data_IF_509528378247
#
_entry.id   IF_509528378247
#
_cell.length_a   1.000
_cell.length_b   1.000
_cell.length_c   1.000
_cell.angle_alpha   90.00
_cell.angle_beta   90.00
_cell.angle_gamma   90.00
#
_symmetry.space_group_name_H-M   'P 1'
#
loop_
_entity.id
_entity.type
_entity.pdbx_description
1 polymer ?
#
# COMPACT_ATOMS: atom_id res chain seq x y z
N UNK A 1 23.19 22.99 -36.70
CA UNK A 1 23.42 21.39 -36.27
C UNK A 1 23.29 22.25 -34.32
N UNK A 2 21.96 21.38 -34.30
CA UNK A 2 22.19 21.79 -32.21
C UNK A 2 22.60 20.27 -31.80
N UNK A 3 23.77 20.48 -31.28
CA UNK A 3 24.44 19.61 -30.18
C UNK A 3 23.44 19.02 -29.23
N UNK A 4 22.30 17.61 -29.39
CA UNK A 4 21.51 17.31 -27.75
C UNK A 4 22.41 16.44 -27.24
N UNK A 5 22.87 17.53 -25.84
CA UNK A 5 23.42 17.10 -24.79
C UNK A 5 22.52 15.96 -24.13
N UNK A 6 23.55 14.88 -24.10
CA UNK A 6 23.14 14.00 -23.66
C UNK A 6 22.35 14.56 -22.29
N UNK A 7 21.49 14.18 -22.01
CA UNK A 7 21.17 14.53 -20.52
C UNK A 7 21.27 13.36 -19.73
N UNK A 8 22.02 14.19 -18.64
CA UNK A 8 22.63 12.59 -17.86
C UNK A 8 21.67 11.94 -17.13
N UNK A 9 22.01 10.83 -16.68
CA UNK A 9 21.17 9.58 -16.01
C UNK A 9 20.45 10.68 -14.80
N UNK A 10 20.84 11.63 -14.14
CA UNK A 10 20.19 12.07 -13.43
C UNK A 10 19.30 12.98 -13.23
N UNK A 11 19.43 14.09 -14.46
CA UNK A 11 18.22 14.39 -15.11
C UNK A 11 17.21 13.60 -15.67
N UNK A 12 17.35 12.50 -15.92
CA UNK A 12 16.33 11.56 -16.63
C UNK A 12 15.51 10.94 -15.58
N UNK A 13 16.24 10.71 -14.15
CA UNK A 13 15.85 10.49 -12.84
C UNK A 13 14.84 11.40 -12.27
N UNK A 14 15.27 12.99 -12.13
CA UNK A 14 14.81 13.61 -11.83
C UNK A 14 13.24 13.89 -12.70
N UNK A 15 13.35 13.82 -14.10
CA UNK A 15 12.64 13.73 -14.56
C UNK A 15 11.25 12.75 -14.53
N UNK A 16 11.84 11.79 -13.46
CA UNK A 16 10.97 10.80 -13.16
C UNK A 16 10.00 10.96 -11.83
N UNK A 17 10.92 12.34 -11.53
CA UNK A 17 10.33 12.23 -9.76
C UNK A 17 9.27 12.93 -10.40
N UNK A 18 7.59 13.27 -9.54
CA UNK A 18 6.53 13.38 -10.22
C UNK A 18 6.68 14.47 -9.53
N UNK A 19 7.08 15.88 -10.02
CA UNK A 19 6.73 18.11 -9.83
C UNK A 19 6.35 17.65 -7.80
N UNK A 20 7.51 17.06 -7.40
CA UNK A 20 8.02 17.61 -6.07
C UNK A 20 7.30 19.10 -5.65
N UNK A 21 7.58 20.10 -6.05
CA UNK A 21 7.92 21.14 -5.89
C UNK A 21 7.26 22.43 -6.50
N UNK A 22 6.18 22.12 -7.74
CA UNK A 22 5.48 23.11 -8.26
C UNK A 22 3.82 22.32 -8.25
N UNK A 23 2.43 22.62 -8.44
CA UNK A 23 1.30 22.15 -8.17
C UNK A 23 1.32 21.70 -9.91
N UNK A 24 0.66 20.18 -9.66
CA UNK A 24 0.77 19.76 -11.04
C UNK A 24 -0.10 20.10 -12.03
N UNK A 25 0.01 20.41 -13.35
CA UNK A 25 -0.23 21.34 -14.74
C UNK A 25 -1.55 20.36 -14.96
N UNK A 26 -2.55 21.07 -15.82
CA UNK A 26 -3.71 20.47 -16.48
C UNK A 26 -3.69 19.45 -17.27
N UNK A 27 -2.43 19.12 -18.12
CA UNK A 27 -2.19 18.85 -19.11
C UNK A 27 -1.21 16.94 -18.09
N UNK A 28 -1.08 17.27 -17.22
CA UNK A 28 -0.70 16.46 -16.40
C UNK A 28 -1.66 15.44 -14.87
N UNK A 29 -2.38 15.82 -15.26
CA UNK A 29 -3.87 14.99 -14.72
C UNK A 29 -4.00 13.84 -15.11
N UNK A 30 -4.58 12.75 -14.34
CA UNK A 30 -4.96 11.28 -14.55
C UNK A 30 -6.57 11.36 -14.61
N UNK A 31 -6.80 10.73 -15.36
CA UNK A 31 -8.68 9.76 -15.20
C UNK A 31 -8.60 9.44 -13.96
N UNK A 32 -9.95 9.88 -13.35
CA UNK A 32 -10.64 9.48 -12.33
C UNK A 32 -10.25 7.02 -11.91
N UNK A 33 -10.10 6.81 -13.53
CA UNK A 33 -10.02 5.37 -13.23
C UNK A 33 -8.54 5.38 -12.61
N UNK A 34 -7.74 5.72 -13.24
CA UNK A 34 -5.86 5.52 -12.21
C UNK A 34 -5.92 5.50 -10.78
N UNK A 35 -7.23 6.66 -10.59
CA UNK A 35 -7.21 6.62 -9.39
C UNK A 35 -8.33 5.41 -8.16
N UNK A 36 -9.05 5.03 -9.34
CA UNK A 36 -9.89 3.97 -8.30
C UNK A 36 -9.25 2.95 -8.50
N UNK A 37 -8.41 2.51 -9.36
CA UNK A 37 -7.70 1.53 -9.69
C UNK A 37 -6.67 1.47 -8.32
N UNK A 38 -5.53 2.43 -8.17
CA UNK A 38 -4.61 2.60 -7.33
C UNK A 38 -5.34 2.53 -5.93
N UNK A 39 -6.22 3.16 -5.48
CA UNK A 39 -7.70 3.36 -3.99
C UNK A 39 -7.88 1.63 -3.99
N UNK A 40 -8.24 1.06 -4.90
CA UNK A 40 -8.92 -0.60 -5.09
C UNK A 40 -7.60 -0.96 -4.73
N UNK A 41 -6.36 -1.10 -4.99
CA UNK A 41 -5.20 -2.11 -4.85
C UNK A 41 -4.65 -1.49 -3.85
N UNK A 42 -5.05 -0.47 -3.44
CA UNK A 42 -4.47 -0.08 -1.53
C UNK A 42 -4.82 -0.77 -0.54
N UNK A 43 -6.74 -0.84 -0.85
CA UNK A 43 -7.41 -1.42 0.22
C UNK A 43 -8.11 -3.11 -0.07
N UNK A 44 -7.53 -3.90 -1.15
CA UNK A 44 -7.60 -5.33 -1.35
C UNK A 44 -6.18 -5.58 -1.25
N UNK A 45 -5.51 -5.27 -0.03
CA UNK A 45 -4.36 -6.21 0.25
C UNK A 45 -4.33 -7.07 1.10
N UNK A 46 -3.61 -7.98 0.58
CA UNK A 46 -3.31 -9.41 1.64
C UNK A 46 -2.63 -9.36 3.01
N UNK A 47 -2.54 -8.14 3.15
CA UNK A 47 -2.36 -7.30 4.66
C UNK A 47 -3.87 -7.44 5.50
N UNK A 48 -4.65 -7.20 4.44
CA UNK A 48 -6.14 -6.98 5.14
C UNK A 48 -6.45 -8.44 6.13
N UNK A 49 -6.49 -9.45 5.58
CA UNK A 49 -6.34 -10.86 6.05
C UNK A 49 -5.61 -10.93 7.40
N UNK A 50 -4.30 -10.68 7.42
CA UNK A 50 -3.76 -10.87 8.80
C UNK A 50 -3.82 -9.64 9.54
N UNK A 51 -4.43 -8.58 9.36
CA UNK A 51 -5.04 -7.90 10.72
C UNK A 51 -6.33 -8.02 10.79
N UNK A 52 -7.32 -8.79 10.09
CA UNK A 52 -8.59 -9.71 10.58
C UNK A 52 -8.06 -10.34 11.36
N UNK A 53 -7.27 -10.91 11.44
CA UNK A 53 -6.67 -12.41 12.07
C UNK A 53 -6.43 -11.80 13.55
N UNK A 54 -6.03 -10.86 13.45
CA UNK A 54 -5.07 -10.42 14.47
C UNK A 54 -6.21 -9.67 15.77
N UNK A 55 -7.10 -9.04 15.27
CA UNK A 55 -8.28 -8.55 15.91
C UNK A 55 -8.35 -9.97 16.62
N UNK A 56 -9.06 -11.30 16.26
CA UNK A 56 -9.43 -12.41 16.60
C UNK A 56 -8.86 -12.42 17.75
N UNK A 57 -7.45 -13.09 17.40
CA UNK A 57 -6.77 -13.23 18.60
C UNK A 57 -6.46 -12.44 19.50
N UNK A 58 -6.48 -10.92 19.00
CA UNK A 58 -6.69 -10.44 20.70
C UNK A 58 -7.91 -9.84 21.47
N UNK A 59 -9.00 -11.17 21.11
CA UNK A 59 -10.43 -11.38 21.43
C UNK A 59 -11.39 -10.40 21.02
N UNK A 60 -10.88 -9.82 19.94
CA UNK A 60 -12.39 -8.92 19.24
C UNK A 60 -13.78 -10.03 18.74
N UNK A 61 -14.78 -9.76 19.50
CA UNK A 61 -16.07 -9.84 19.07
C UNK A 61 -16.57 -9.98 17.82
N UNK A 62 -16.80 -10.80 16.85
CA UNK A 62 -17.90 -10.14 15.66
C UNK A 62 -18.33 -9.05 15.95
N UNK A 63 -18.96 -9.03 16.54
CA UNK A 63 -19.89 -7.03 16.57
C UNK A 63 -18.89 -6.57 16.74
N UNK A 64 -17.82 -6.05 17.56
CA UNK A 64 -17.03 -5.22 17.65
C UNK A 64 -16.08 -5.32 16.48
N UNK A 65 -16.10 -6.37 15.83
CA UNK A 65 -15.22 -5.96 14.75
C UNK A 65 -15.75 -5.57 13.37
N UNK A 66 -17.08 -5.81 13.08
CA UNK A 66 -17.93 -5.07 12.05
C UNK A 66 -18.40 -3.69 12.41
N UNK A 67 -18.78 -3.40 13.67
CA UNK A 67 -18.84 -2.31 14.17
C UNK A 67 -17.73 -1.22 13.91
N UNK A 68 -16.86 -1.72 13.97
CA UNK A 68 -15.24 -0.97 14.40
C UNK A 68 -15.05 -0.82 13.34
N UNK A 69 -14.95 -1.82 12.14
CA UNK A 69 -14.64 -1.24 10.37
C UNK A 69 -16.16 -0.58 9.98
N UNK A 70 -16.71 -0.46 10.49
CA UNK A 70 -17.86 0.07 9.76
C UNK A 70 -17.45 1.57 10.43
N UNK A 71 -17.76 1.94 11.56
CA UNK A 71 -17.41 3.37 11.97
C UNK A 71 -15.88 4.09 11.64
N UNK A 72 -15.05 2.83 11.71
CA UNK A 72 -13.79 3.45 11.62
C UNK A 72 -13.65 3.66 9.86
N UNK A 73 -14.41 3.11 8.65
CA UNK A 73 -14.26 3.27 7.36
C UNK A 73 -15.31 4.80 6.96
N UNK A 74 -16.26 4.53 7.99
CA UNK A 74 -17.09 6.03 7.27
C UNK A 74 -16.31 7.33 8.26
N UNK A 75 -15.46 7.42 9.06
CA UNK A 75 -14.71 8.05 9.69
C UNK A 75 -13.88 8.56 8.59
N UNK A 76 -13.10 7.65 8.24
CA UNK A 76 -11.46 7.85 7.29
C UNK A 76 -12.19 7.98 5.70
N UNK A 77 -13.44 7.93 5.25
CA UNK A 77 -13.87 8.75 4.13
C UNK A 77 -14.49 9.98 4.66
N UNK A 78 -15.35 10.21 5.50
CA UNK A 78 -15.91 11.51 5.88
C UNK A 78 -14.30 12.52 6.18
N UNK A 79 -13.10 12.00 7.00
CA UNK A 79 -11.57 12.96 6.68
C UNK A 79 -11.20 12.99 5.62
N UNK A 80 -11.10 11.96 4.51
CA UNK A 80 -11.02 11.92 3.01
C UNK A 80 -11.52 13.05 2.27
N UNK A 81 -13.04 13.08 2.63
CA UNK A 81 -13.88 14.06 1.70
C UNK A 81 -13.97 15.50 1.91
N UNK A 82 -13.73 15.54 3.82
CA UNK A 82 -14.14 16.57 3.54
C UNK A 82 -12.73 17.83 3.63
N UNK A 83 -11.60 16.90 4.32
CA UNK A 83 -9.87 17.67 4.60
C UNK A 83 -9.47 17.57 3.13
N UNK A 84 -9.45 16.24 3.22
CA UNK A 84 -7.72 15.87 1.99
C UNK A 84 -7.82 16.09 0.93
N UNK A 85 -8.98 15.13 0.23
CA UNK A 85 -9.42 16.00 -1.25
C UNK A 85 -9.74 17.18 -1.18
N UNK A 86 -10.20 18.00 -0.56
CA UNK A 86 -10.43 19.31 -0.70
C UNK A 86 -9.47 20.36 -0.88
N UNK A 87 -8.28 20.15 -0.21
CA UNK A 87 -6.83 20.64 0.16
C UNK A 87 -5.94 19.92 -1.35
N UNK A 88 -6.11 18.88 -1.44
CA UNK A 88 -5.45 17.97 -2.38
C UNK A 88 -5.47 19.13 -3.93
N UNK A 89 -7.19 19.17 -4.30
CA UNK A 89 -7.60 19.47 -5.40
C UNK A 89 -7.13 21.18 -5.78
N UNK A 90 -7.43 21.52 -5.05
CA UNK A 90 -7.45 22.82 -4.82
C UNK A 90 -5.44 23.61 -4.71
N UNK A 91 -5.03 22.84 -4.23
CA UNK A 91 -3.49 22.97 -3.87
C UNK A 91 -2.70 22.92 -4.85
N UNK A 92 -3.21 21.21 -5.62
CA UNK A 92 -2.30 20.16 -6.38
C UNK A 92 -0.89 20.11 -5.82
N UNK A 93 -0.48 20.40 -4.91
CA UNK A 93 1.00 19.94 -4.12
C UNK A 93 0.71 18.58 -3.44
N UNK A 94 2.13 18.04 -3.47
CA UNK A 94 2.22 17.10 -2.71
C UNK A 94 2.09 16.92 -1.04
N UNK A 95 1.45 16.43 -0.58
CA UNK A 95 1.85 16.80 0.98
C UNK A 95 2.70 17.41 1.36
N UNK A 96 3.55 17.04 1.35
CA UNK A 96 5.46 17.79 1.78
C UNK A 96 5.62 18.79 1.36
N UNK A 97 5.52 19.37 0.23
CA UNK A 97 5.24 20.80 -0.41
C UNK A 97 4.21 21.82 0.62
N UNK A 98 2.99 20.89 0.53
CA UNK A 98 1.78 21.64 1.34
C UNK A 98 2.29 21.98 2.55
N UNK A 99 2.58 20.80 3.40
CA UNK A 99 3.19 20.95 4.91
C UNK A 99 4.49 21.99 4.70
N UNK A 100 5.17 22.34 4.23
CA UNK A 100 6.63 23.40 3.93
C UNK A 100 6.08 24.65 4.13
N UNK A 101 4.71 24.33 2.93
CA UNK A 101 4.15 26.32 2.76
C UNK A 101 3.46 26.66 4.20
N UNK A 102 2.94 25.91 5.01
CA UNK A 102 1.95 26.15 5.91
C UNK A 102 2.48 26.03 7.11
N UNK A 103 3.48 25.15 7.63
CA UNK A 103 4.25 24.82 8.42
C UNK A 103 5.66 25.06 9.02
N UNK A 104 6.06 25.37 7.68
CA UNK A 104 7.44 25.66 7.64
C UNK A 104 9.15 24.76 7.32
N UNK A 105 9.72 24.89 7.13
CA UNK A 105 10.63 23.77 6.57
C UNK A 105 10.89 22.77 7.60
N UNK A 106 11.36 23.34 8.86
CA UNK A 106 11.46 22.43 9.78
C UNK A 106 10.50 21.43 10.38
N UNK A 107 9.46 21.59 10.33
CA UNK A 107 7.83 20.47 10.73
C UNK A 107 8.26 19.50 9.51
N UNK A 108 8.32 20.09 8.25
CA UNK A 108 8.82 19.03 7.07
C UNK A 108 9.20 18.09 7.05
N UNK A 109 10.83 18.74 7.57
CA UNK A 109 11.63 17.59 7.76
C UNK A 109 11.44 15.89 8.83
N UNK A 110 10.67 16.94 9.86
CA UNK A 110 11.02 15.84 11.20
C UNK A 110 9.86 15.06 10.26
N UNK A 111 7.89 15.66 9.95
CA UNK A 111 7.19 15.40 9.59
C UNK A 111 7.99 14.15 8.51
N UNK A 112 8.84 14.19 7.01
CA UNK A 112 9.36 13.19 6.63
C UNK A 112 9.92 12.01 6.75
N UNK A 113 11.24 12.73 8.10
CA UNK A 113 11.85 11.70 8.63
C UNK A 113 11.23 10.33 9.34
N UNK A 114 10.20 10.92 10.00
CA UNK A 114 9.50 9.95 10.77
C UNK A 114 8.33 9.47 9.71
N UNK A 115 7.49 9.70 9.14
CA UNK A 115 6.95 9.01 7.64
C UNK A 115 7.60 8.36 6.72
N UNK A 116 8.47 8.63 6.25
CA UNK A 116 9.93 7.52 5.60
C UNK A 116 10.39 6.06 6.48
N UNK A 117 10.29 6.36 7.84
CA UNK A 117 10.96 5.36 8.97
C UNK A 117 9.55 4.47 8.80
N UNK A 118 8.55 5.15 8.97
CA UNK A 118 6.79 4.16 8.96
C UNK A 118 6.84 3.18 7.81
N UNK A 119 7.00 4.13 6.73
CA UNK A 119 6.66 3.55 5.31
C UNK A 119 7.79 2.51 5.09
N UNK A 120 8.89 2.46 5.95
CA UNK A 120 9.73 1.55 5.56
C UNK A 120 9.41 0.05 6.36
N UNK A 121 9.25 0.11 7.68
CA UNK A 121 8.57 -0.63 8.35
C UNK A 121 7.07 -1.10 7.70
N UNK A 122 6.27 -0.46 6.89
CA UNK A 122 5.19 -1.01 6.23
C UNK A 122 5.53 -1.66 5.49
N UNK A 123 6.75 -1.28 4.29
CA UNK A 123 6.94 -1.89 3.31
C UNK A 123 7.75 -3.19 3.46
N UNK A 124 8.82 -3.55 4.59
CA UNK A 124 9.30 -4.30 4.68
C UNK A 124 8.05 -5.55 5.48
N UNK A 125 7.06 -5.24 6.35
CA UNK A 125 5.98 -6.10 6.31
C UNK A 125 5.44 -6.87 5.46
N UNK A 126 4.87 -5.66 4.27
CA UNK A 126 3.95 -6.25 2.98
C UNK A 126 4.63 -7.47 2.17
N UNK A 127 5.99 -6.50 2.39
CA UNK A 127 7.05 -7.76 1.53
C UNK A 127 7.20 -8.78 1.98
N UNK A 128 7.05 -9.08 3.39
CA UNK A 128 7.39 -10.13 4.07
C UNK A 128 6.33 -11.16 3.78
N UNK A 129 4.86 -10.43 4.33
CA UNK A 129 3.59 -11.19 4.04
C UNK A 129 3.55 -11.81 2.44
N UNK A 130 3.50 -11.11 1.38
CA UNK A 130 4.06 -11.28 0.16
C UNK A 130 4.91 -12.57 -0.21
N UNK A 131 5.96 -12.43 0.46
CA UNK A 131 6.89 -13.35 0.57
C UNK A 131 6.34 -14.93 1.13
N UNK A 132 6.03 -14.63 2.10
CA UNK A 132 5.13 -15.99 2.69
C UNK A 132 3.79 -16.61 2.20
N UNK A 133 3.74 -15.96 1.17
CA UNK A 133 2.35 -16.68 -0.25
C UNK A 133 3.21 -17.21 -1.31
N UNK A 134 4.47 -16.50 -1.72
CA UNK A 134 5.52 -16.89 -3.06
C UNK A 134 6.14 -18.20 -2.28
N UNK A 135 6.60 -18.29 -1.23
CA UNK A 135 7.22 -19.53 -0.92
C UNK A 135 6.32 -20.69 -1.14
N UNK A 136 5.08 -20.56 -0.41
CA UNK A 136 4.52 -22.23 -0.07
C UNK A 136 4.79 -23.15 -1.84
N UNK A 137 4.81 -22.74 -3.39
CA UNK A 137 5.00 -23.43 -4.11
C UNK A 137 6.59 -24.20 -3.94
N UNK A 138 7.32 -23.49 -3.53
CA UNK A 138 8.68 -24.17 -3.26
C UNK A 138 8.91 -25.19 -1.57
N UNK A 139 7.83 -25.33 -1.16
CA UNK A 139 7.81 -26.01 0.24
C UNK A 139 9.03 -25.28 1.15
N UNK A 140 8.99 -23.83 1.36
CA UNK A 140 9.30 -23.52 2.57
C UNK A 140 9.08 -23.05 3.94
N UNK A 141 9.71 -23.06 4.81
CA UNK A 141 9.21 -23.56 5.80
C UNK A 141 8.65 -21.76 6.03
N UNK A 142 7.04 -21.18 6.62
CA UNK A 142 7.05 -20.62 6.97
C UNK A 142 8.06 -19.72 8.22
N UNK A 143 7.74 -18.53 8.32
CA UNK A 143 8.42 -17.95 9.38
C UNK A 143 7.28 -17.87 10.64
N UNK A 144 7.90 -18.25 11.18
CA UNK A 144 6.98 -18.14 12.88
C UNK A 144 7.81 -17.26 13.68
N UNK A 145 9.01 -16.51 13.20
CA UNK A 145 9.67 -15.85 14.67
C UNK A 145 10.23 -14.64 13.78
N UNK A 146 11.17 -13.96 14.78
CA UNK A 146 11.48 -12.36 14.39
C UNK A 146 12.50 -12.86 12.91
N UNK A 147 13.15 -13.63 12.39
CA UNK A 147 14.24 -14.18 11.73
C UNK A 147 13.56 -16.03 11.08
N UNK A 148 13.46 -15.63 9.60
CA UNK A 148 13.26 -16.97 8.92
C UNK A 148 14.16 -18.43 9.71
N UNK A 149 13.64 -19.42 9.95
CA UNK A 149 14.22 -20.74 10.26
C UNK A 149 15.03 -21.22 8.98
N UNK A 150 14.21 -21.44 7.99
CA UNK A 150 14.89 -21.33 6.49
C UNK A 150 15.52 -20.31 5.68
N UNK A 151 16.64 -21.05 5.68
CA UNK A 151 17.63 -19.76 4.87
C UNK A 151 17.18 -19.81 3.06
N UNK A 152 16.05 -20.46 3.02
CA UNK A 152 15.53 -20.31 1.49
C UNK A 152 14.60 -19.02 1.53
N UNK A 153 13.75 -18.63 2.41
CA UNK A 153 12.98 -18.13 2.80
C UNK A 153 13.52 -16.68 2.45
N UNK A 154 15.59 -16.44 3.20
CA UNK A 154 15.51 -14.67 2.51
C UNK A 154 15.89 -14.57 1.04
N UNK A 155 16.13 -14.95 0.21
CA UNK A 155 15.83 -15.17 -1.30
C UNK A 155 14.37 -15.05 -1.91
N UNK A 156 13.82 -15.46 -1.34
CA UNK A 156 12.14 -15.16 -1.47
C UNK A 156 11.91 -13.77 -1.60
N UNK A 157 12.20 -13.21 -0.54
CA UNK A 157 12.11 -12.51 0.53
C UNK A 157 12.55 -10.74 -0.46
N UNK A 158 14.04 -11.16 -0.90
CA UNK A 158 15.07 -10.11 -1.39
C UNK A 158 14.11 -10.22 -3.17
N UNK A 159 13.34 -11.63 -3.82
CA UNK A 159 13.04 -11.31 -5.11
C UNK A 159 11.54 -10.54 -5.30
N UNK A 160 10.95 -10.75 -3.85
CA UNK A 160 9.64 -10.47 -3.83
C UNK A 160 9.99 -8.89 -4.05
N UNK A 161 10.71 -8.49 -2.76
CA UNK A 161 11.43 -6.83 -2.41
C UNK A 161 11.97 -6.34 -3.79
N UNK A 162 12.75 -6.91 -4.50
CA UNK A 162 13.02 -6.59 -6.06
C UNK A 162 12.23 -5.85 -6.85
N UNK A 163 11.36 -6.79 -7.19
CA UNK A 163 10.12 -6.32 -7.91
C UNK A 163 9.20 -5.36 -7.41
N UNK A 164 8.64 -5.53 -6.30
CA UNK A 164 7.79 -4.53 -5.73
C UNK A 164 9.03 -3.38 -5.71
N UNK A 165 9.92 -3.09 -5.77
CA UNK A 165 11.18 -1.79 -5.98
C UNK A 165 11.05 -1.45 -7.52
N UNK A 166 10.75 -2.27 -8.64
CA UNK A 166 10.99 -2.12 -9.60
C UNK A 166 9.95 -1.43 -10.07
N UNK A 167 8.48 -1.49 -9.60
CA UNK A 167 7.22 -1.20 -9.91
C UNK A 167 6.70 -0.05 -9.43
N UNK A 168 7.40 0.26 -7.74
CA UNK A 168 7.72 1.72 -7.18
C UNK A 168 8.66 2.59 -8.29
N UNK A 169 9.62 2.30 -9.20
CA UNK A 169 10.48 2.67 -9.92
C UNK A 169 9.56 3.48 -11.28
N UNK A 170 8.99 2.73 -11.66
CA UNK A 170 7.46 2.77 -12.96
C UNK A 170 6.82 3.98 -12.56
N UNK A 171 6.80 4.74 -11.69
CA UNK A 171 6.14 5.92 -11.66
C UNK A 171 4.48 5.23 -11.48
N UNK A 172 3.08 6.60 -10.62
CA UNK A 172 2.25 6.66 -10.23
C UNK A 172 1.20 5.72 -11.72
N UNK A 173 1.44 6.15 -12.64
CA UNK A 173 0.77 5.55 -14.29
C UNK A 173 0.97 3.86 -14.06
N UNK A 174 1.76 3.08 -14.30
CA UNK A 174 2.09 1.99 -14.00
C UNK A 174 1.82 1.30 -12.78
N UNK A 175 2.32 1.83 -11.48
CA UNK A 175 1.45 1.18 -10.64
C UNK A 175 0.11 1.11 -10.12
N UNK A 176 -0.54 2.28 -11.21
CA UNK A 176 -2.29 2.12 -10.86
C UNK A 176 -2.93 1.23 -11.80
N UNK A 177 -2.23 1.64 -12.99
CA UNK A 177 -2.35 0.00 -13.96
C UNK A 177 -1.94 -1.35 -13.24
N UNK A 178 -1.04 -1.88 -12.43
CA UNK A 178 -1.14 -2.59 -11.97
C UNK A 178 -1.90 -3.17 -11.44
N UNK A 179 -2.11 -2.07 -10.07
CA UNK A 179 -3.16 -2.42 -8.96
C UNK A 179 -4.33 -2.55 -9.73
N UNK A 180 -4.64 -1.82 -10.81
CA UNK A 180 -6.14 -1.87 -11.34
C UNK A 180 -6.15 -3.33 -12.17
N UNK A 181 -4.80 -4.40 -12.54
CA UNK A 181 -5.24 -5.34 -12.97
C UNK A 181 -5.33 -6.49 -11.94
N UNK A 182 -4.59 -6.19 -10.10
CA UNK A 182 -4.51 -7.64 -9.44
C UNK A 182 -5.77 -7.31 -8.71
N UNK A 183 -6.15 -5.83 -8.09
CA UNK A 183 -7.52 -6.17 -7.28
C UNK A 183 -8.87 -6.90 -7.10
N UNK A 184 -9.22 -6.99 -8.85
CA UNK A 184 -10.20 -7.58 -8.82
C UNK A 184 -9.90 -9.39 -8.88
N UNK A 185 -8.83 -9.62 -8.92
CA UNK A 185 -8.04 -11.63 -8.54
C UNK A 185 -8.03 -11.49 -7.09
N UNK A 186 -7.83 -10.71 -6.26
CA UNK A 186 -7.54 -9.90 -4.95
C UNK A 186 -9.08 -10.28 -3.96
N UNK A 187 -9.96 -9.75 -4.95
CA UNK A 187 -11.20 -9.51 -4.03
C UNK A 187 -11.62 -11.08 -4.47
N UNK A 188 -11.81 -11.71 -5.72
CA UNK A 188 -12.21 -12.62 -6.14
C UNK A 188 -12.01 -13.82 -5.25
N UNK A 189 -10.22 -14.08 -5.04
CA UNK A 189 -9.72 -14.78 -4.17
C UNK A 189 -10.16 -14.90 -3.06
N UNK A 190 -10.14 -13.71 -2.48
CA UNK A 190 -10.83 -13.33 -0.74
C UNK A 190 -12.26 -14.01 -0.80
N UNK A 191 -13.01 -13.82 -1.93
CA UNK A 191 -14.71 -13.89 -2.01
C UNK A 191 -14.22 -15.55 -2.08
N UNK A 192 -13.80 -16.23 -2.57
CA UNK A 192 -13.27 -17.95 -2.60
C UNK A 192 -13.37 -18.48 -1.31
N UNK A 193 -12.15 -17.88 -0.84
CA UNK A 193 -11.77 -18.02 0.85
C UNK A 193 -12.89 -17.69 1.75
N UNK A 194 -13.66 -16.73 1.99
CA UNK A 194 -14.46 -16.66 2.40
C UNK A 194 -15.92 -18.15 2.72
N UNK A 195 -16.56 -17.94 1.03
CA UNK A 195 -17.76 -18.95 0.83
C UNK A 195 -16.60 -20.23 1.28
N UNK A 196 -15.43 -20.84 0.74
CA UNK A 196 -14.98 -21.82 1.02
C UNK A 196 -14.85 -22.57 2.46
N UNK A 197 -15.11 -21.10 3.49
CA UNK A 197 -15.15 -21.13 4.94
C UNK A 197 -16.61 -20.89 5.50
N UNK A 198 -17.24 -20.82 4.64
CA UNK A 198 -19.00 -20.86 5.55
C UNK A 198 -19.48 -21.83 5.80
N UNK A 199 -18.90 -23.60 5.39
CA UNK A 199 -19.44 -24.44 6.04
C UNK A 199 -18.64 -24.96 7.66
N UNK A 200 -18.04 -24.16 7.51
CA UNK A 200 -17.07 -24.18 9.11
C UNK A 200 -17.68 -23.19 9.88
N UNK A 201 -18.37 -21.99 9.37
CA UNK A 201 -19.63 -20.92 10.49
C UNK A 201 -20.31 -22.11 11.17
N UNK A 202 -20.53 -21.95 12.54
CA UNK A 202 -21.17 -22.50 13.61
C UNK A 202 -20.63 -24.13 14.15
N UNK A 203 -19.62 -25.07 13.42
CA UNK A 203 -18.95 -25.91 13.69
C UNK A 203 -17.58 -25.73 15.02
N UNK A 204 -17.63 -24.47 15.00
CA UNK A 204 -16.72 -23.98 15.95
C UNK A 204 -16.85 -23.40 17.57
N UNK A 205 -18.38 -24.14 17.91
CA UNK A 205 -18.63 -23.83 19.05
C UNK A 205 -18.10 -24.69 19.93
N UNK A 206 -17.12 -25.26 19.71
CA UNK A 206 -16.11 -26.10 20.54
C UNK A 206 -14.98 -25.74 21.06
N UNK A 207 -14.66 -24.61 21.38
CA UNK A 207 -13.06 -24.02 21.72
C UNK A 207 -13.56 -22.89 22.38
N UNK A 208 -14.76 -23.30 23.48
CA UNK A 208 -14.91 -22.35 25.16
C UNK A 208 -13.83 -23.45 25.82
#
# INVERSE_FOLDING_TARGET
MSGGEAQSVFERLDQLNEFERQPVTDDRLQPGGYFAGSFAGEHVAATEFVIGALFVTWGAGTRDLLLGLLVGNLLAVLSWTLVCAPIAVQTRLTLYWYLRKIAGPAVMVVYNVLNAALYCILAGCMITVSASAVRIPFGIAPQTGWLPADPWFYPVVVGVGAVVVVLAILGFKRLAQFASLCSPWMFLMFLAGALALLPTFGSSRSLD
#
